data_IF_945187180471
#
_entry.id   IF_945187180471
#
_cell.length_a   1.000
_cell.length_b   1.000
_cell.length_c   1.000
_cell.angle_alpha   90.00
_cell.angle_beta   90.00
_cell.angle_gamma   90.00
#
_symmetry.space_group_name_H-M   'P 1'
#
loop_
_entity.id
_entity.type
_entity.pdbx_description
1 polymer ?
#
# COMPACT_ATOMS: atom_id res chain seq x y z
N UNK A 1 7.00 -8.31 14.11
CA UNK A 1 6.20 -8.03 13.46
C UNK A 1 5.97 -8.38 12.08
N UNK A 2 7.01 -7.37 11.33
CA UNK A 2 6.84 -7.13 10.49
C UNK A 2 8.02 -8.16 9.62
N UNK A 3 8.41 -9.07 10.22
CA UNK A 3 9.46 -10.44 9.76
C UNK A 3 8.75 -11.48 9.25
N UNK A 4 7.75 -12.04 9.62
CA UNK A 4 6.89 -13.20 8.59
C UNK A 4 5.67 -12.52 7.74
N UNK A 5 5.18 -11.26 7.98
CA UNK A 5 4.28 -11.26 6.60
C UNK A 5 4.60 -11.40 5.54
N UNK A 6 6.24 -10.95 4.84
CA UNK A 6 6.22 -10.78 3.12
C UNK A 6 6.17 -11.81 2.48
N UNK A 7 6.29 -13.11 2.88
CA UNK A 7 7.24 -13.85 1.99
C UNK A 7 6.10 -15.67 1.85
N UNK A 8 5.08 -15.26 3.01
CA UNK A 8 4.23 -16.51 3.37
C UNK A 8 3.74 -17.00 1.77
N UNK A 9 3.63 -18.09 1.09
CA UNK A 9 2.48 -18.53 -0.28
C UNK A 9 1.46 -18.84 0.67
N UNK A 10 0.11 -18.12 -0.15
CA UNK A 10 -0.88 -18.94 0.55
C UNK A 10 -0.85 -20.78 -0.01
N UNK A 11 -0.76 -21.49 1.02
CA UNK A 11 -0.71 -23.30 0.38
C UNK A 11 -2.24 -23.56 -0.40
N UNK A 12 -1.72 -23.52 -1.87
CA UNK A 12 -2.65 -24.20 -2.70
C UNK A 12 -2.51 -25.53 -2.84
N UNK A 13 -3.02 -26.80 -3.18
CA UNK A 13 -3.13 -28.06 -3.10
C UNK A 13 -2.33 -28.38 -3.80
N UNK A 14 -0.80 -29.59 -4.14
CA UNK A 14 -0.07 -29.52 -5.25
C UNK A 14 -0.49 -30.02 -6.24
N UNK A 15 -0.57 -29.11 -7.28
CA UNK A 15 -0.22 -29.78 -8.47
C UNK A 15 1.37 -30.20 -8.72
N UNK A 16 1.23 -31.53 -9.31
CA UNK A 16 2.42 -32.41 -9.33
C UNK A 16 4.02 -31.89 -10.48
N UNK A 17 4.73 -31.21 -10.13
CA UNK A 17 5.89 -30.61 -10.57
C UNK A 17 7.22 -31.02 -10.72
N UNK A 18 7.87 -32.09 -11.46
CA UNK A 18 9.57 -32.47 -11.16
C UNK A 18 10.28 -31.28 -11.67
N UNK A 19 11.20 -30.63 -10.88
CA UNK A 19 12.38 -29.85 -11.58
C UNK A 19 13.05 -30.52 -13.17
N UNK A 20 13.61 -29.51 -13.86
CA UNK A 20 14.77 -29.72 -14.60
C UNK A 20 15.74 -28.73 -14.37
N UNK A 21 17.13 -28.80 -14.33
CA UNK A 21 17.97 -27.92 -13.75
C UNK A 21 18.40 -27.94 -14.97
N UNK A 22 19.24 -26.09 -15.29
CA UNK A 22 20.57 -25.69 -16.30
C UNK A 22 20.85 -24.44 -15.26
N UNK A 23 22.03 -24.49 -15.87
CA UNK A 23 23.22 -23.31 -15.03
C UNK A 23 23.57 -21.81 -15.49
N UNK A 24 24.46 -21.26 -14.87
CA UNK A 24 24.46 -19.82 -14.87
C UNK A 24 24.98 -19.41 -16.24
N UNK A 25 25.35 -18.16 -17.01
CA UNK A 25 25.76 -17.09 -17.62
C UNK A 25 26.52 -16.05 -16.78
N UNK A 26 27.60 -16.43 -16.99
CA UNK A 26 29.06 -14.72 -16.38
C UNK A 26 28.84 -14.02 -16.80
N UNK A 27 28.73 -12.60 -15.97
CA UNK A 27 28.58 -11.48 -16.50
C UNK A 27 30.04 -10.24 -15.92
N UNK A 28 30.86 -10.10 -17.04
CA UNK A 28 31.67 -9.07 -16.63
C UNK A 28 31.73 -7.58 -15.93
N UNK A 29 32.45 -7.78 -15.19
CA UNK A 29 32.15 -6.08 -14.63
C UNK A 29 33.01 -4.97 -15.48
N UNK A 30 32.41 -4.18 -14.85
CA UNK A 30 33.18 -3.02 -16.00
C UNK A 30 34.01 -1.83 -14.74
N UNK A 31 34.96 -1.86 -14.83
CA UNK A 31 36.25 -0.88 -14.02
C UNK A 31 36.10 0.15 -13.93
N UNK A 32 36.03 0.70 -12.80
CA UNK A 32 36.46 2.48 -12.05
C UNK A 32 37.20 3.02 -13.61
N UNK A 33 36.49 4.20 -13.42
CA UNK A 33 37.41 5.57 -14.23
C UNK A 33 37.60 6.54 -13.23
N UNK A 34 39.03 7.17 -12.96
CA UNK A 34 39.37 8.33 -12.27
C UNK A 34 39.35 9.17 -10.84
N UNK A 35 40.35 8.90 -10.08
CA UNK A 35 40.28 10.46 -9.47
C UNK A 35 41.95 10.64 -9.48
N UNK A 36 42.23 11.77 -10.04
CA UNK A 36 43.35 12.17 -9.99
C UNK A 36 43.64 13.64 -9.06
N UNK A 37 43.85 13.62 -7.78
CA UNK A 37 43.78 14.60 -6.49
C UNK A 37 45.03 15.56 -7.31
N UNK A 38 44.61 16.90 -6.89
CA UNK A 38 45.35 18.20 -6.69
C UNK A 38 44.98 18.59 -5.44
N UNK A 39 45.52 18.78 -4.31
CA UNK A 39 45.69 19.48 -2.88
C UNK A 39 46.13 20.91 -3.28
N UNK A 40 45.25 21.68 -2.97
CA UNK A 40 44.96 23.00 -2.56
C UNK A 40 44.59 23.03 -1.31
N UNK A 41 44.79 23.76 -0.19
CA UNK A 41 44.59 23.73 1.10
C UNK A 41 43.72 25.09 0.93
N UNK A 42 42.45 24.82 1.54
CA UNK A 42 41.55 25.81 2.34
C UNK A 42 41.35 25.28 3.90
N UNK A 43 41.21 26.16 4.52
CA UNK A 43 41.29 26.17 6.00
C UNK A 43 39.19 25.87 6.24
N UNK A 44 39.68 24.27 6.63
CA UNK A 44 38.58 23.52 6.71
C UNK A 44 37.48 23.99 8.24
N UNK A 45 36.96 24.92 8.03
CA UNK A 45 35.72 24.99 8.78
C UNK A 45 35.31 23.56 8.76
N UNK A 46 35.18 22.71 10.42
CA UNK A 46 34.96 20.91 10.86
C UNK A 46 33.44 22.00 11.20
N UNK A 47 32.77 21.10 9.91
CA UNK A 47 31.37 21.38 10.11
C UNK A 47 31.18 20.03 10.74
N UNK A 48 30.32 19.98 11.83
CA UNK A 48 29.93 18.78 12.87
C UNK A 48 28.45 18.19 12.33
N UNK A 49 28.65 16.89 12.03
CA UNK A 49 27.65 16.14 11.37
C UNK A 49 27.09 15.39 12.19
N UNK A 50 25.38 15.87 12.66
CA UNK A 50 24.73 15.11 13.36
C UNK A 50 24.56 13.25 12.07
N UNK A 51 24.14 12.06 13.22
CA UNK A 51 24.01 11.11 12.91
C UNK A 51 22.74 10.62 12.95
N UNK A 52 21.68 10.15 12.41
CA UNK A 52 20.47 9.46 12.36
C UNK A 52 20.79 7.94 13.44
N UNK A 53 22.34 7.68 14.00
CA UNK A 53 22.17 5.89 14.03
C UNK A 53 21.72 5.11 13.52
N UNK A 54 21.06 5.20 12.10
CA UNK A 54 20.41 4.02 11.79
C UNK A 54 20.52 3.13 11.98
N UNK A 55 19.78 1.77 11.85
CA UNK A 55 20.42 -0.15 12.08
C UNK A 55 20.50 -0.09 10.07
N UNK A 56 21.65 -1.07 10.22
CA UNK A 56 21.54 -1.39 9.13
C UNK A 56 20.18 -2.20 7.80
N UNK A 57 20.65 -2.61 7.15
CA UNK A 57 19.40 -3.32 6.02
C UNK A 57 18.74 -4.32 7.08
N UNK A 58 17.60 -4.76 7.04
CA UNK A 58 17.27 -5.78 7.49
C UNK A 58 17.36 -7.05 6.49
N UNK A 59 17.12 -6.41 5.25
CA UNK A 59 16.83 -7.81 4.35
C UNK A 59 18.27 -7.75 3.70
N UNK A 60 18.83 -8.55 3.80
CA UNK A 60 19.91 -9.00 3.04
C UNK A 60 19.95 -8.96 1.35
N UNK A 61 20.54 -7.92 0.66
CA UNK A 61 20.22 -8.71 -0.92
C UNK A 61 21.08 -9.75 -1.63
N UNK A 62 21.98 -10.56 -1.28
CA UNK A 62 21.29 -11.28 -1.72
C UNK A 62 20.47 -12.62 -1.40
N UNK A 63 19.58 -12.57 -0.50
CA UNK A 63 18.45 -12.98 -0.05
C UNK A 63 17.41 -12.55 -0.58
N UNK A 64 17.12 -11.49 -1.08
CA UNK A 64 16.63 -10.67 -1.92
C UNK A 64 16.48 -11.37 -3.47
N UNK A 65 17.62 -11.20 -3.73
CA UNK A 65 18.08 -12.12 -5.02
C UNK A 65 17.65 -13.78 -5.44
N UNK A 66 17.96 -14.10 -4.09
CA UNK A 66 17.62 -15.42 -3.41
C UNK A 66 16.14 -16.10 -3.87
N UNK A 67 14.90 -15.22 -3.62
CA UNK A 67 13.75 -15.21 -3.83
C UNK A 67 12.88 -15.96 -4.89
N UNK A 68 11.92 -17.34 -4.82
CA UNK A 68 11.70 -18.07 -5.94
C UNK A 68 10.73 -17.57 -6.19
N UNK A 69 9.67 -18.00 -7.56
CA UNK A 69 8.78 -17.88 -8.42
C UNK A 69 7.87 -18.84 -8.78
N UNK A 70 7.83 -19.89 -7.78
CA UNK A 70 6.84 -21.18 -7.90
C UNK A 70 6.05 -20.82 -8.78
N UNK A 71 4.78 -19.62 -8.34
CA UNK A 71 3.72 -19.54 -9.03
C UNK A 71 3.76 -18.87 -10.16
N UNK A 72 4.71 -18.20 -11.03
CA UNK A 72 4.92 -17.58 -12.02
C UNK A 72 4.51 -18.56 -13.58
N UNK A 73 4.52 -19.64 -13.33
CA UNK A 73 4.12 -20.40 -14.25
C UNK A 73 2.66 -20.62 -15.00
N UNK A 74 2.47 -20.62 -16.46
CA UNK A 74 1.84 -20.55 -16.97
C UNK A 74 0.21 -21.33 -17.02
N UNK A 75 0.47 -22.23 -15.77
CA UNK A 75 -0.37 -23.57 -15.59
C UNK A 75 -1.08 -22.81 -14.43
N UNK A 76 -0.89 -22.07 -13.46
CA UNK A 76 -1.36 -20.82 -13.50
C UNK A 76 -1.97 -19.70 -13.12
N UNK A 77 -1.77 -19.47 -14.28
CA UNK A 77 -2.19 -17.69 -14.98
C UNK A 77 -3.73 -18.69 -15.96
N UNK A 78 -3.70 -20.09 -16.66
CA UNK A 78 -4.23 -20.66 -16.98
C UNK A 78 -5.93 -21.39 -15.70
N UNK A 79 -5.22 -21.53 -14.76
CA UNK A 79 -6.11 -21.98 -13.52
C UNK A 79 -6.81 -20.49 -13.69
N UNK A 80 -6.02 -19.57 -13.04
CA UNK A 80 -7.03 -18.12 -12.61
C UNK A 80 -8.10 -17.56 -13.27
N UNK A 81 -7.25 -17.68 -14.92
CA UNK A 81 -8.65 -17.33 -15.67
C UNK A 81 -10.56 -18.22 -16.32
N UNK A 82 -9.78 -19.68 -15.52
CA UNK A 82 -10.48 -20.50 -15.92
C UNK A 82 -11.58 -20.50 -14.22
N UNK A 83 -10.61 -19.82 -13.32
CA UNK A 83 -11.77 -19.66 -12.07
C UNK A 83 -12.60 -18.21 -12.00
N UNK A 84 -11.90 -17.15 -12.86
CA UNK A 84 -12.29 -16.31 -13.59
C UNK A 84 -13.62 -16.17 -14.29
N UNK A 85 -13.68 -17.03 -15.05
CA UNK A 85 -15.09 -17.12 -15.83
C UNK A 85 -16.61 -17.97 -14.52
N UNK A 86 -15.75 -18.79 -14.20
CA UNK A 86 -16.96 -19.78 -13.09
C UNK A 86 -17.24 -18.08 -11.90
N UNK A 87 -16.58 -17.75 -11.62
CA UNK A 87 -16.75 -16.03 -10.72
C UNK A 87 -17.68 -15.47 -11.47
N UNK A 88 -17.43 -14.91 -12.97
CA UNK A 88 -18.33 -14.50 -13.62
C UNK A 88 -19.90 -14.66 -14.27
N UNK A 89 -19.96 -16.15 -13.60
CA UNK A 89 -20.89 -17.22 -13.90
C UNK A 89 -22.03 -17.00 -12.55
N UNK A 90 -21.29 -16.79 -11.43
CA UNK A 90 -21.39 -16.68 -10.02
C UNK A 90 -22.70 -15.41 -10.15
N UNK A 91 -21.69 -14.45 -10.86
CA UNK A 91 -22.52 -12.82 -10.75
C UNK A 91 -24.32 -13.12 -11.35
N UNK A 92 -23.99 -13.86 -12.54
CA UNK A 92 -25.29 -13.99 -13.46
C UNK A 92 -25.96 -14.57 -12.50
N UNK A 93 -25.59 -15.98 -11.53
CA UNK A 93 -26.73 -16.58 -11.52
C UNK A 93 -27.28 -16.68 -9.67
N UNK A 94 -26.44 -15.43 -9.48
CA UNK A 94 -26.73 -14.79 -7.44
C UNK A 94 -27.90 -14.08 -8.16
N UNK A 95 -29.43 -14.18 -8.19
CA UNK A 95 -30.30 -13.16 -7.82
C UNK A 95 -30.87 -12.66 -7.05
N UNK A 96 -30.48 -13.05 -5.54
CA UNK A 96 -31.09 -12.54 -4.24
C UNK A 96 -30.09 -11.12 -4.16
N UNK A 97 -30.14 -9.68 -4.00
CA UNK A 97 -29.61 -8.72 -3.93
C UNK A 97 -28.51 -8.78 -2.31
N UNK A 98 -28.70 -9.77 -1.57
CA UNK A 98 -28.23 -9.52 -0.38
C UNK A 98 -27.11 -10.66 -0.66
N UNK A 99 -27.57 -11.50 -1.59
CA UNK A 99 -26.37 -12.63 -1.82
C UNK A 99 -25.29 -11.93 -2.58
N UNK A 100 -25.78 -11.31 -3.44
CA UNK A 100 -24.96 -10.47 -4.15
C UNK A 100 -23.69 -9.53 -3.81
N UNK A 101 -24.48 -8.74 -2.60
CA UNK A 101 -23.67 -8.11 -2.04
C UNK A 101 -22.80 -8.53 -1.08
N UNK A 102 -23.13 -9.65 -0.29
CA UNK A 102 -22.00 -10.54 0.26
C UNK A 102 -21.26 -10.80 -0.64
N UNK A 103 -21.61 -11.68 -2.02
CA UNK A 103 -20.48 -12.22 -2.73
C UNK A 103 -19.68 -10.73 -3.14
N UNK A 104 -19.77 -9.44 -3.64
CA UNK A 104 -18.79 -8.69 -4.19
C UNK A 104 -18.28 -8.29 -2.83
N UNK A 105 -18.40 -8.63 -1.31
CA UNK A 105 -17.92 -8.17 -0.58
C UNK A 105 -16.92 -9.37 -0.09
N UNK A 106 -17.40 -10.58 -0.16
CA UNK A 106 -16.31 -11.41 -0.17
C UNK A 106 -14.95 -11.12 -1.24
N UNK A 107 -15.12 -11.28 -2.56
CA UNK A 107 -14.44 -10.68 -3.49
C UNK A 107 -12.89 -9.80 -2.72
N UNK A 108 -13.96 -8.32 -2.48
CA UNK A 108 -12.98 -7.56 -2.15
C UNK A 108 -12.20 -7.92 -0.72
N UNK A 109 -12.55 -8.40 0.14
CA UNK A 109 -12.09 -9.05 1.16
C UNK A 109 -10.70 -10.23 1.00
N UNK A 110 -11.07 -11.22 -0.09
CA UNK A 110 -10.05 -11.79 -0.47
C UNK A 110 -9.42 -11.27 -1.59
N UNK A 111 -9.15 -9.66 -1.86
CA UNK A 111 -8.41 -9.45 -2.48
C UNK A 111 -8.74 -9.52 -4.15
N UNK A 112 -9.32 -10.36 -4.46
CA UNK A 112 -9.95 -10.61 -6.11
C UNK A 112 -10.94 -9.77 -6.84
N UNK A 113 -11.53 -9.04 -6.04
CA UNK A 113 -12.00 -7.69 -6.72
C UNK A 113 -11.89 -6.81 -7.57
N UNK A 114 -10.63 -6.75 -8.03
CA UNK A 114 -9.81 -5.57 -9.35
C UNK A 114 -10.37 -7.11 -10.45
N UNK A 115 -10.45 -7.92 -10.58
CA UNK A 115 -11.07 -8.88 -11.85
C UNK A 115 -12.22 -8.31 -12.46
N UNK A 116 -13.39 -8.05 -11.35
CA UNK A 116 -14.53 -8.20 -11.93
C UNK A 116 -15.15 -7.13 -10.94
N UNK A 117 -14.53 -5.52 -11.42
CA UNK A 117 -14.83 -4.43 -12.00
C UNK A 117 -15.97 -3.89 -12.17
N UNK A 118 -15.87 -4.85 -14.09
CA UNK A 118 -17.03 -3.97 -14.60
C UNK A 118 -18.29 -4.92 -13.89
N UNK A 119 -18.53 -5.97 -13.16
CA UNK A 119 -19.75 -6.87 -12.60
C UNK A 119 -19.90 -6.28 -11.61
N UNK A 120 -19.11 -5.52 -10.64
CA UNK A 120 -19.44 -5.25 -9.81
C UNK A 120 -20.02 -3.78 -9.99
N UNK A 121 -19.52 -3.26 -10.46
CA UNK A 121 -20.11 -1.82 -11.08
C UNK A 121 -21.43 -1.51 -11.50
N UNK A 122 -21.83 -2.32 -12.41
CA UNK A 122 -23.23 -3.00 -12.91
C UNK A 122 -24.02 -3.27 -11.76
N UNK A 123 -23.67 -4.20 -10.93
CA UNK A 123 -24.50 -4.57 -10.12
C UNK A 123 -24.97 -3.19 -9.15
N UNK A 124 -24.12 -2.63 -8.09
CA UNK A 124 -23.81 -1.99 -7.75
C UNK A 124 -24.85 -0.44 -7.87
N UNK A 125 -24.39 -0.10 -9.90
CA UNK A 125 -25.75 1.07 -10.51
C UNK A 125 -27.01 0.02 -10.55
N UNK A 126 -27.31 -0.62 -10.80
CA UNK A 126 -29.01 -1.29 -10.18
C UNK A 126 -29.14 -1.28 -9.32
N UNK A 127 -28.50 -1.53 -8.28
CA UNK A 127 -29.22 -1.59 -6.68
C UNK A 127 -29.57 -0.20 -6.22
N UNK A 128 -28.29 0.83 -6.92
CA UNK A 128 -28.69 2.42 -6.59
C UNK A 128 -29.47 3.12 -7.06
N UNK A 129 -29.93 2.54 -8.37
CA UNK A 129 -31.24 2.84 -8.93
C UNK A 129 -32.85 2.94 -8.07
N UNK A 130 -32.91 1.31 -7.40
CA UNK A 130 -33.52 0.87 -6.64
C UNK A 130 -33.79 1.14 -5.13
N UNK A 131 -33.61 2.59 -5.40
CA UNK A 131 -33.16 2.90 -3.51
C UNK A 131 -34.45 2.44 -2.33
N UNK A 132 -35.63 1.99 -3.19
CA UNK A 132 -37.08 1.71 -2.53
C UNK A 132 -37.24 0.28 -2.30
N UNK A 133 -36.19 -0.24 -2.40
CA UNK A 133 -36.19 -2.00 -1.98
C UNK A 133 -35.91 -2.45 -0.68
N UNK A 134 -36.95 -3.27 -0.15
CA UNK A 134 -37.04 -3.71 1.23
C UNK A 134 -36.07 -3.91 1.81
N UNK A 135 -34.96 -4.00 1.17
CA UNK A 135 -33.70 -4.54 1.82
C UNK A 135 -32.91 -3.47 2.88
N UNK A 136 -33.47 -2.23 2.58
CA UNK A 136 -33.14 -1.18 3.03
C UNK A 136 -33.82 -0.80 4.46
N UNK A 137 -34.71 -2.00 4.63
CA UNK A 137 -35.91 -1.55 5.43
C UNK A 137 -35.98 -1.78 6.96
N UNK A 138 -35.09 -3.09 7.24
CA UNK A 138 -35.22 -4.10 7.79
C UNK A 138 -33.96 -5.02 8.08
N UNK A 139 -32.91 -5.19 7.63
CA UNK A 139 -31.70 -5.79 7.96
C UNK A 139 -30.55 -5.37 8.01
N UNK A 140 -29.74 -4.80 9.37
CA UNK A 140 -28.93 -4.17 9.63
C UNK A 140 -27.83 -4.42 8.36
N UNK A 141 -27.07 -5.49 8.44
CA UNK A 141 -26.04 -6.42 7.76
C UNK A 141 -25.86 -5.85 6.41
N UNK A 142 -27.54 -6.24 5.96
CA UNK A 142 -27.52 -5.75 4.12
C UNK A 142 -27.71 -3.83 4.05
N UNK A 143 -28.03 -3.51 4.89
CA UNK A 143 -28.66 -1.63 5.12
C UNK A 143 -26.63 -1.21 4.95
N UNK A 144 -26.10 -1.51 5.89
CA UNK A 144 -24.51 -1.15 6.24
C UNK A 144 -23.55 -1.63 5.19
N UNK A 145 -24.27 -2.92 4.19
CA UNK A 145 -22.99 -3.38 3.47
C UNK A 145 -22.92 -2.74 1.88
N UNK A 146 -24.45 -2.45 1.57
CA UNK A 146 -24.70 -2.06 0.70
C UNK A 146 -24.59 -0.36 0.77
N UNK A 147 -24.53 0.38 1.78
CA UNK A 147 -24.05 1.39 2.14
C UNK A 147 -22.11 1.41 1.85
N UNK A 148 -21.26 1.01 2.39
CA UNK A 148 -19.97 1.03 2.53
C UNK A 148 -19.89 0.35 1.32
N UNK A 149 -20.07 -0.69 0.58
CA UNK A 149 -19.82 -0.85 -1.44
C UNK A 149 -20.64 0.34 -2.18
N UNK A 150 -21.39 0.71 -1.83
CA UNK A 150 -21.83 2.44 -2.69
C UNK A 150 -20.75 3.52 -2.23
N UNK A 151 -20.70 3.89 -1.14
CA UNK A 151 -19.77 4.47 -0.87
C UNK A 151 -18.02 4.47 -1.79
N UNK A 152 -17.68 2.84 -1.22
CA UNK A 152 -16.50 2.57 -2.03
C UNK A 152 -16.13 2.63 -3.19
N UNK A 153 -17.43 2.49 -3.91
CA UNK A 153 -17.63 2.52 -5.36
C UNK A 153 -17.46 4.30 -6.06
N UNK A 154 -17.56 5.06 -5.06
CA UNK A 154 -18.24 6.48 -5.27
C UNK A 154 -19.81 6.70 -5.59
N UNK A 155 -20.66 5.99 -4.99
CA UNK A 155 -21.95 6.40 -5.32
C UNK A 155 -22.19 6.99 -4.27
N UNK A 156 -23.45 8.06 -4.49
CA UNK A 156 -23.92 8.88 -3.23
C UNK A 156 -25.11 8.04 -2.67
N UNK A 157 -24.87 8.18 -1.11
CA UNK A 157 -25.56 7.45 -0.49
C UNK A 157 -25.76 8.00 0.61
N UNK A 158 -27.05 8.78 1.19
CA UNK A 158 -27.38 9.75 2.50
C UNK A 158 -27.21 8.34 3.79
N UNK A 159 -26.94 9.05 5.03
CA UNK A 159 -26.80 8.55 6.11
C UNK A 159 -27.79 8.12 6.83
N UNK A 160 -28.79 8.89 6.37
CA UNK A 160 -30.55 8.91 6.82
C UNK A 160 -31.07 7.24 6.57
N UNK A 161 -30.30 6.29 5.38
CA UNK A 161 -30.83 4.87 5.20
C UNK A 161 -30.78 4.38 6.82
N UNK A 162 -29.67 4.69 7.56
CA UNK A 162 -29.98 4.29 9.00
C UNK A 162 -30.62 4.76 9.68
N UNK A 163 -31.41 5.70 9.55
CA UNK A 163 -32.67 6.20 10.89
C UNK A 163 -33.70 5.19 10.84
N UNK A 164 -33.76 4.01 9.95
CA UNK A 164 -34.67 2.83 10.09
C UNK A 164 -34.28 1.95 11.73
N UNK A 165 -33.33 1.95 12.02
CA UNK A 165 -32.35 1.57 13.27
C UNK A 165 -32.31 2.24 14.36
N UNK A 166 -33.05 3.09 14.41
CA UNK A 166 -33.47 4.27 15.58
C UNK A 166 -34.54 3.99 16.11
N UNK A 167 -35.04 3.98 17.90
CA UNK A 167 -35.74 4.19 18.71
C UNK A 167 -36.36 5.74 18.10
N UNK A 168 -37.57 5.72 19.39
CA UNK A 168 -38.15 6.54 19.48
C UNK A 168 -37.45 8.33 20.30
N UNK A 169 -36.39 7.59 21.15
CA UNK A 169 -35.63 8.83 22.00
C UNK A 169 -34.81 9.28 20.51
N UNK A 170 -34.46 8.71 19.23
CA UNK A 170 -33.65 8.73 18.08
C UNK A 170 -31.92 8.15 18.62
N UNK A 171 -31.76 7.23 19.64
CA UNK A 171 -30.83 6.44 19.59
C UNK A 171 -30.79 5.37 19.11
N UNK A 172 -29.73 4.09 18.47
CA UNK A 172 -29.68 3.17 18.12
C UNK A 172 -30.50 2.01 18.94
N UNK A 173 -31.07 1.42 18.23
CA UNK A 173 -32.11 0.46 19.42
C UNK A 173 -31.40 -0.84 19.71
N UNK A 174 -31.53 -1.27 20.65
CA UNK A 174 -30.22 -2.22 21.33
C UNK A 174 -31.07 -3.49 21.35
N UNK A 175 -31.91 -3.65 20.75
CA UNK A 175 -33.07 -4.69 20.96
C UNK A 175 -32.82 -6.04 19.62
N UNK A 176 -31.63 -5.07 18.83
CA UNK A 176 -30.91 -6.40 17.71
C UNK A 176 -29.72 -7.46 18.36
N UNK A 177 -29.36 -7.30 19.54
CA UNK A 177 -28.81 -7.47 20.63
C UNK A 177 -28.20 -8.96 20.40
N UNK A 178 -28.58 -9.73 19.42
CA UNK A 178 -27.94 -10.64 18.66
C UNK A 178 -27.54 -11.01 17.77
N UNK A 179 -27.46 -10.03 16.60
CA UNK A 179 -26.80 -9.55 15.32
C UNK A 179 -26.06 -9.10 14.91
N UNK A 180 -24.85 -9.71 15.74
CA UNK A 180 -23.13 -9.36 15.92
C UNK A 180 -22.64 -9.17 14.20
N UNK A 181 -23.11 -9.88 13.10
CA UNK A 181 -22.91 -9.35 11.72
C UNK A 181 -23.36 -8.08 11.64
N UNK A 182 -24.46 -7.65 11.69
CA UNK A 182 -25.22 -6.32 11.25
C UNK A 182 -24.30 -5.51 12.00
N UNK A 183 -24.06 -5.86 13.28
CA UNK A 183 -23.34 -5.26 14.43
C UNK A 183 -22.36 -4.54 13.98
N UNK A 184 -21.43 -5.62 13.30
CA UNK A 184 -20.12 -5.57 12.61
C UNK A 184 -20.01 -4.64 11.18
N UNK A 185 -20.99 -4.74 10.63
CA UNK A 185 -20.97 -4.02 9.24
C UNK A 185 -21.18 -3.20 9.51
N UNK A 186 -22.21 -2.26 10.33
CA UNK A 186 -22.37 -0.88 10.87
C UNK A 186 -21.74 -0.41 11.26
N UNK A 187 -20.67 -1.47 11.95
CA UNK A 187 -19.76 -0.92 12.87
C UNK A 187 -18.34 0.24 11.38
N UNK A 188 -18.05 -1.01 10.77
CA UNK A 188 -17.27 -0.78 9.33
C UNK A 188 -18.01 0.00 8.36
N UNK A 189 -19.09 0.31 8.10
CA UNK A 189 -20.30 1.52 7.53
C UNK A 189 -19.72 3.13 8.17
N UNK A 190 -19.58 2.65 9.37
CA UNK A 190 -19.81 4.34 10.16
C UNK A 190 -18.20 5.05 9.75
N UNK A 191 -17.35 3.77 9.41
CA UNK A 191 -15.92 4.81 8.89
C UNK A 191 -15.71 5.34 7.80
N UNK A 192 -16.65 5.19 6.57
CA UNK A 192 -17.40 6.04 5.15
C UNK A 192 -18.01 7.13 5.77
N UNK A 193 -18.15 7.84 6.27
CA UNK A 193 -18.59 8.63 7.24
C UNK A 193 -17.74 10.28 6.95
N UNK A 194 -18.62 11.09 6.25
CA UNK A 194 -18.26 12.62 6.34
C UNK A 194 -18.10 13.38 7.23
N UNK A 195 -17.49 14.66 7.30
CA UNK A 195 -17.88 15.51 8.04
C UNK A 195 -19.24 16.31 8.15
N UNK A 196 -19.43 15.83 9.22
CA UNK A 196 -21.14 16.73 10.03
C UNK A 196 -22.45 15.51 9.85
N UNK A 197 -21.89 14.08 9.35
CA UNK A 197 -22.73 13.14 9.10
C UNK A 197 -23.09 12.36 10.48
N UNK A 198 -23.59 13.31 11.55
CA UNK A 198 -23.73 12.82 13.25
C UNK A 198 -24.21 11.28 13.29
N UNK A 199 -24.71 10.76 12.30
CA UNK A 199 -25.88 9.55 12.33
C UNK A 199 -24.52 8.52 12.80
N UNK A 200 -23.63 8.60 11.48
CA UNK A 200 -22.20 7.77 11.26
C UNK A 200 -21.83 7.68 12.42
N UNK A 201 -21.18 8.78 13.15
CA UNK A 201 -20.54 9.24 14.09
C UNK A 201 -21.22 8.51 15.55
N UNK A 202 -22.18 8.39 15.96
CA UNK A 202 -23.50 7.79 16.89
C UNK A 202 -23.01 6.39 16.66
N UNK A 203 -23.64 6.22 15.39
CA UNK A 203 -23.32 4.49 14.83
C UNK A 203 -22.01 3.84 15.23
N UNK A 204 -20.86 4.44 15.18
CA UNK A 204 -19.68 4.20 15.42
C UNK A 204 -19.41 3.72 16.88
N UNK A 205 -19.94 4.72 17.76
CA UNK A 205 -19.70 4.94 19.17
C UNK A 205 -20.57 4.05 19.62
N UNK A 206 -21.76 3.98 19.15
CA UNK A 206 -22.89 2.48 19.60
C UNK A 206 -22.35 1.27 19.10
N UNK A 207 -21.98 0.87 17.92
CA UNK A 207 -21.33 -0.49 17.62
C UNK A 207 -19.92 -0.56 18.52
N UNK A 208 -18.74 0.06 18.82
CA UNK A 208 -17.65 0.01 19.09
C UNK A 208 -18.36 -0.22 20.25
N UNK A 209 -18.88 -0.09 21.33
CA UNK A 209 -19.54 -0.14 22.65
C UNK A 209 -19.98 -2.12 23.12
N UNK A 210 -21.57 -1.76 21.55
CA UNK A 210 -21.71 -3.19 21.66
C UNK A 210 -20.46 -4.42 21.64
N UNK A 211 -19.67 -4.23 20.19
CA UNK A 211 -18.93 -5.16 20.18
C UNK A 211 -17.66 -5.33 20.97
N UNK A 212 -17.36 -4.65 21.88
CA UNK A 212 -16.40 -4.70 22.82
C UNK A 212 -16.71 -5.52 24.13
N UNK A 213 -18.07 -5.40 24.30
CA UNK A 213 -19.04 -6.17 25.03
C UNK A 213 -18.99 -7.55 24.77
N UNK A 214 -19.70 -7.96 23.33
CA UNK A 214 -19.34 -8.92 22.91
C UNK A 214 -18.21 -9.95 22.99
N UNK A 215 -17.09 -9.03 23.05
CA UNK A 215 -15.88 -9.67 23.12
C UNK A 215 -15.65 -10.51 24.31
N UNK A 216 -16.44 -9.68 25.60
CA UNK A 216 -16.14 -10.52 27.02
C UNK A 216 -17.02 -11.46 27.89
N UNK A 217 -18.28 -11.90 26.74
CA UNK A 217 -18.71 -12.76 27.01
C UNK A 217 -18.56 -14.17 27.02
N UNK A 218 -17.94 -14.51 26.13
CA UNK A 218 -17.43 -15.96 25.67
C UNK A 218 -18.10 -17.19 25.59
N UNK A 219 -19.24 -16.66 25.34
CA UNK A 219 -20.74 -18.06 25.11
C UNK A 219 -20.40 -17.95 23.53
N UNK A 220 -20.42 -19.39 23.24
CA UNK A 220 -21.21 -19.82 21.80
C UNK A 220 -20.73 -19.13 20.73
N UNK A 221 -19.73 -19.59 19.79
CA UNK A 221 -18.69 -18.48 19.08
C UNK A 221 -18.87 -19.64 17.89
N UNK A 222 -19.34 -18.83 16.72
CA UNK A 222 -18.50 -18.95 15.33
C UNK A 222 -17.21 -18.46 15.71
N UNK A 223 -15.73 -19.19 16.11
CA UNK A 223 -14.64 -18.50 15.93
C UNK A 223 -14.34 -17.83 15.26
N UNK A 224 -14.58 -17.66 13.98
CA UNK A 224 -13.73 -16.63 13.00
C UNK A 224 -15.05 -15.69 12.80
N UNK A 225 -15.87 -15.66 13.55
CA UNK A 225 -16.45 -14.14 13.43
C UNK A 225 -15.99 -13.20 14.90
N UNK A 226 -15.52 -13.78 15.49
CA UNK A 226 -14.96 -13.20 17.03
C UNK A 226 -13.48 -12.32 16.82
N UNK A 227 -12.74 -13.11 15.60
CA UNK A 227 -11.62 -13.17 15.52
C UNK A 227 -11.56 -11.97 14.43
N UNK A 228 -12.89 -11.53 13.48
CA UNK A 228 -13.40 -10.81 12.71
C UNK A 228 -13.62 -9.66 13.61
N UNK A 229 -14.34 -9.84 14.79
CA UNK A 229 -14.86 -8.41 15.51
C UNK A 229 -13.21 -7.93 16.50
N UNK A 230 -12.73 -8.71 17.07
CA UNK A 230 -11.27 -8.00 17.61
C UNK A 230 -10.56 -7.41 16.62
N UNK A 231 -10.42 -7.77 15.20
CA UNK A 231 -9.55 -7.43 14.26
C UNK A 231 -10.18 -6.39 13.51
N UNK A 232 -11.65 -6.04 13.29
CA UNK A 232 -12.02 -4.68 12.98
C UNK A 232 -12.21 -3.69 14.37
N UNK A 233 -12.19 -3.94 15.28
CA UNK A 233 -11.77 -3.12 16.63
C UNK A 233 -10.32 -2.56 16.84
N UNK A 234 -9.62 -3.38 16.71
CA UNK A 234 -8.12 -2.67 16.43
C UNK A 234 -7.79 -1.84 15.48
N UNK A 235 -8.34 -1.73 13.93
CA UNK A 235 -8.40 -1.19 13.31
C UNK A 235 -9.54 -1.30 12.39
N UNK A 236 -10.40 -0.40 11.87
CA UNK A 236 -11.45 -0.73 10.77
C UNK A 236 -10.90 -1.09 9.04
N UNK A 237 -11.69 -1.74 8.53
CA UNK A 237 -11.11 -2.36 7.49
C UNK A 237 -11.08 -1.30 6.52
N UNK A 238 -11.75 -0.34 5.99
CA UNK A 238 -11.61 0.80 5.61
C UNK A 238 -10.18 1.83 5.40
N UNK A 239 -9.40 1.71 6.76
CA UNK A 239 -8.23 1.78 7.02
C UNK A 239 -6.94 0.86 7.05
N UNK A 240 -7.62 -0.19 6.73
CA UNK A 240 -6.40 -1.12 6.32
C UNK A 240 -5.58 -1.34 4.71
N UNK A 241 -4.70 -1.61 4.74
CA UNK A 241 -4.28 -2.19 3.67
C UNK A 241 -4.81 -3.35 2.63
N UNK A 242 -5.63 -2.96 1.77
CA UNK A 242 -6.05 -4.74 1.16
C UNK A 242 -4.98 -5.67 1.19
N UNK A 243 -3.82 -5.59 0.60
CA UNK A 243 -3.07 -6.73 0.38
C UNK A 243 -2.65 -7.94 1.80
N UNK A 244 -3.05 -6.82 2.69
CA UNK A 244 -2.67 -7.74 3.86
C UNK A 244 -3.84 -8.28 4.83
N UNK A 245 -4.59 -7.59 4.63
CA UNK A 245 -6.27 -7.88 5.07
C UNK A 245 -6.50 -8.98 4.33
N UNK A 246 -6.36 -9.50 2.70
CA UNK A 246 -6.37 -10.12 1.29
C UNK A 246 -5.82 -11.58 2.46
N UNK A 247 -4.20 -11.03 2.80
CA UNK A 247 -3.79 -12.27 3.01
C UNK A 247 -4.25 -13.26 4.66
N UNK A 248 -4.89 -12.09 5.64
CA UNK A 248 -5.75 -12.94 6.74
C UNK A 248 -6.85 -13.38 6.75
N UNK A 249 -7.34 -12.81 5.95
CA UNK A 249 -9.16 -12.67 5.06
C UNK A 249 -9.18 -14.50 4.56
N UNK A 250 -8.37 -14.69 4.10
CA UNK A 250 -7.77 -15.95 2.76
C UNK A 250 -7.82 -17.04 3.99
N UNK A 251 -7.39 -17.20 4.96
CA UNK A 251 -7.41 -17.90 6.01
C UNK A 251 -8.59 -18.22 7.03
N UNK A 252 -8.89 -17.23 7.49
CA UNK A 252 -10.59 -16.89 7.79
C UNK A 252 -11.63 -17.32 6.93
N UNK A 253 -11.71 -17.00 5.83
CA UNK A 253 -12.63 -17.98 4.83
C UNK A 253 -12.32 -19.00 4.62
N UNK A 254 -11.26 -19.72 4.44
CA UNK A 254 -11.17 -21.02 4.75
C UNK A 254 -11.70 -21.86 5.88
N UNK A 255 -11.58 -20.98 6.79
CA UNK A 255 -12.53 -21.85 8.29
C UNK A 255 -13.77 -21.39 8.25
N UNK A 256 -14.18 -21.25 7.35
CA UNK A 256 -16.03 -21.25 7.56
C UNK A 256 -16.25 -22.37 7.31
N UNK A 257 -17.58 -22.49 7.44
CA UNK A 257 -18.66 -23.12 7.11
C UNK A 257 -19.23 -23.34 6.02
N UNK A 258 -19.25 -22.46 5.20
CA UNK A 258 -20.27 -21.51 4.21
C UNK A 258 -19.20 -21.46 3.08
N UNK A 259 -17.59 -21.94 2.87
CA UNK A 259 -17.09 -21.74 1.69
C UNK A 259 -17.63 -21.84 0.39
N UNK A 260 -17.24 -20.30 -0.52
CA UNK A 260 -17.40 -21.25 -1.76
C UNK A 260 -15.90 -21.64 -2.30
N UNK A 261 -15.74 -22.80 -3.09
CA UNK A 261 -14.40 -23.16 -2.76
C UNK A 261 -13.76 -22.26 -4.24
N UNK A 262 -14.97 -21.94 -5.36
CA UNK A 262 -14.63 -21.42 -6.76
C UNK A 262 -13.45 -19.57 -6.26
N UNK A 263 -14.48 -19.56 -5.48
CA UNK A 263 -13.61 -18.15 -4.33
C UNK A 263 -12.37 -18.51 -3.60
N UNK A 264 -12.64 -19.51 -2.59
CA UNK A 264 -11.20 -19.59 -2.15
C UNK A 264 -10.25 -19.86 -2.96
N UNK A 265 -10.02 -20.68 -4.08
CA UNK A 265 -9.00 -21.67 -5.12
C UNK A 265 -8.55 -20.09 -5.64
N UNK A 266 -9.00 -19.37 -6.62
CA UNK A 266 -9.02 -18.14 -7.36
C UNK A 266 -8.41 -17.11 -6.33
N UNK A 267 -8.68 -16.98 -4.66
CA UNK A 267 -8.24 -15.98 -4.27
C UNK A 267 -6.87 -16.28 -3.64
N UNK A 268 -6.17 -18.12 -3.46
CA UNK A 268 -4.91 -18.21 -3.30
C UNK A 268 -3.98 -18.70 -4.58
N UNK A 269 -4.85 -19.06 -5.66
CA UNK A 269 -3.74 -18.65 -6.96
C UNK A 269 -3.48 -17.52 -7.25
N UNK A 270 -4.20 -16.22 -7.41
CA UNK A 270 -4.25 -14.99 -7.81
C UNK A 270 -3.17 -14.53 -7.02
N UNK A 271 -3.54 -14.52 -5.08
CA UNK A 271 -2.43 -13.96 -4.39
C UNK A 271 -1.01 -14.28 -5.11
N UNK A 272 -1.00 -15.57 -5.01
CA UNK A 272 0.79 -16.24 -5.45
C UNK A 272 1.03 -15.61 -6.92
N UNK A 273 0.14 -15.78 -7.84
CA UNK A 273 0.75 -15.21 -8.92
C UNK A 273 0.95 -13.45 -8.71
N UNK A 274 0.29 -12.55 -8.46
CA UNK A 274 0.42 -11.14 -8.13
C UNK A 274 1.88 -11.34 -6.77
N UNK A 275 2.18 -12.00 -5.94
CA UNK A 275 3.17 -12.26 -5.09
C UNK A 275 4.56 -12.52 -5.82
N UNK A 276 4.49 -13.33 -6.85
CA UNK A 276 5.35 -13.71 -7.41
C UNK A 276 5.54 -12.73 -8.67
N UNK A 277 5.05 -11.79 -8.96
CA UNK A 277 5.29 -10.47 -9.88
C UNK A 277 6.08 -9.86 -8.50
N UNK A 278 5.63 -9.33 -7.47
CA UNK A 278 6.41 -8.52 -6.81
C UNK A 278 7.67 -8.96 -6.49
N UNK A 279 7.77 -10.61 -6.36
CA UNK A 279 9.26 -10.95 -5.66
C UNK A 279 9.75 -10.40 -6.79
N UNK A 280 9.66 -10.66 -8.47
CA UNK A 280 10.29 -9.77 -9.27
C UNK A 280 10.67 -8.34 -9.35
N UNK A 281 9.94 -7.44 -8.81
CA UNK A 281 9.33 -6.16 -8.72
C UNK A 281 11.06 -6.16 -7.40
N UNK A 282 10.79 -6.38 -5.72
CA UNK A 282 11.20 -6.13 -5.36
C UNK A 282 13.43 -6.48 -6.07
N UNK A 283 13.32 -7.53 -6.70
CA UNK A 283 14.50 -7.90 -7.06
C UNK A 283 14.87 -7.00 -8.22
N UNK A 284 14.08 -6.73 -8.80
CA UNK A 284 14.71 -5.36 -9.84
C UNK A 284 15.23 -4.24 -9.06
N UNK A 285 14.41 -4.03 -7.56
CA UNK A 285 14.62 -2.31 -6.97
C UNK A 285 16.21 -2.79 -6.21
N UNK A 286 16.18 -3.82 -5.78
CA UNK A 286 17.53 -4.36 -4.83
C UNK A 286 18.41 -4.63 -6.06
N UNK A 287 18.26 -4.69 -6.89
CA UNK A 287 19.54 -4.82 -8.69
C UNK A 287 19.92 -2.77 -8.77
N UNK A 288 19.00 -2.30 -8.95
CA UNK A 288 18.93 -0.68 -9.16
C UNK A 288 19.04 -0.11 -8.08
N UNK A 289 18.94 -0.74 -6.93
CA UNK A 289 19.15 0.05 -5.28
C UNK A 289 21.10 -0.12 -4.93
N UNK A 290 21.19 -1.51 -5.79
CA UNK A 290 22.86 -1.80 -5.58
C UNK A 290 23.87 -1.09 -6.69
N UNK A 291 22.92 -1.15 -7.68
CA UNK A 291 23.92 -0.66 -8.93
C UNK A 291 24.20 1.14 -8.81
N UNK A 292 23.11 1.59 -7.97
CA UNK A 292 23.26 3.25 -7.29
C UNK A 292 24.77 3.45 -6.45
N UNK A 293 24.53 2.69 -6.02
CA UNK A 293 26.16 2.69 -4.61
C UNK A 293 25.88 3.67 -3.97
N UNK A 294 24.71 4.28 -3.49
CA UNK A 294 24.16 4.98 -2.54
C UNK A 294 24.38 4.65 -1.24
N UNK A 295 24.00 3.48 -0.87
CA UNK A 295 24.34 3.06 0.78
C UNK A 295 25.28 2.90 1.39
N UNK A 296 26.49 2.82 0.44
CA UNK A 296 27.95 2.83 0.62
C UNK A 296 28.62 3.84 0.83
N UNK A 297 28.21 5.38 0.21
CA UNK A 297 28.77 6.05 -0.38
C UNK A 297 27.73 7.37 0.56
N UNK A 298 26.91 7.49 0.96
CA UNK A 298 26.03 7.92 1.45
C UNK A 298 25.41 7.04 3.20
N UNK A 299 26.96 6.96 4.09
CA UNK A 299 26.34 6.40 4.94
C UNK A 299 25.24 6.81 6.54
N UNK A 300 25.26 7.97 6.03
CA UNK A 300 24.21 8.51 7.19
C UNK A 300 23.09 8.57 6.82
N UNK A 301 22.55 7.47 5.31
CA UNK A 301 21.11 7.29 5.27
C UNK A 301 20.57 5.99 5.84
N UNK A 302 19.62 5.55 5.68
CA UNK A 302 18.41 4.47 5.57
C UNK A 302 18.68 4.13 4.02
N UNK A 303 19.45 2.85 4.81
CA UNK A 303 19.04 1.65 3.42
C UNK A 303 18.12 0.46 3.40
N UNK A 304 16.66 1.12 3.00
CA UNK A 304 15.48 0.32 3.48
C UNK A 304 14.83 0.04 2.53
N UNK A 305 15.29 -0.40 0.99
CA UNK A 305 14.37 -0.76 -0.15
C UNK A 305 13.29 -1.39 -0.34
N UNK A 306 13.67 -2.33 0.87
CA UNK A 306 12.33 -3.60 1.26
C UNK A 306 10.78 -2.91 1.58
N UNK A 307 11.76 -1.85 2.80
CA UNK A 307 10.44 -1.18 3.32
C UNK A 307 9.59 -0.23 2.75
N UNK A 308 10.40 0.34 1.84
CA UNK A 308 10.29 1.25 0.55
C UNK A 308 9.23 0.61 -0.17
N UNK A 309 9.62 -0.14 -0.91
CA UNK A 309 9.03 -1.30 -1.85
C UNK A 309 7.24 -1.49 -1.17
N UNK A 310 7.68 -2.10 -0.09
CA UNK A 310 6.23 -2.73 0.59
C UNK A 310 5.17 -1.85 1.27
N UNK A 311 5.76 0.09 1.20
CA UNK A 311 4.92 0.92 1.30
C UNK A 311 4.03 0.75 -0.24
N UNK A 312 5.08 1.11 -1.02
CA UNK A 312 4.65 1.03 -2.48
C UNK A 312 3.66 0.14 -3.12
N UNK A 313 4.08 -1.44 -2.62
CA UNK A 313 3.18 -2.35 -2.74
C UNK A 313 1.83 -2.36 -2.11
N UNK A 314 2.07 -1.74 -1.17
CA UNK A 314 0.66 -1.57 -0.21
C UNK A 314 -0.51 -0.39 -1.00
N UNK A 315 0.26 0.63 -1.48
CA UNK A 315 -0.78 1.69 -2.35
C UNK A 315 -1.49 0.99 -3.68
N UNK A 316 -0.70 -0.11 -4.29
CA UNK A 316 -0.73 -0.31 -5.77
C UNK A 316 -0.93 -1.80 -6.15
N UNK A 317 -0.83 -2.58 -5.22
CA UNK A 317 -0.95 -4.31 -5.24
C UNK A 317 -1.07 -4.96 -6.73
N UNK A 318 -1.97 -4.27 -7.23
CA UNK A 318 -2.25 -5.32 -8.67
C UNK A 318 -1.56 -5.02 -9.57
N UNK A 319 -1.74 -6.38 -10.19
CA UNK A 319 -0.28 -6.70 -11.50
C UNK A 319 -0.38 -5.26 -12.71
N UNK A 320 -1.30 -4.84 -13.12
CA UNK A 320 -1.37 -3.34 -14.14
C UNK A 320 -0.51 -2.74 -13.53
N UNK A 321 -0.43 -2.58 -12.48
CA UNK A 321 0.67 -1.34 -12.00
C UNK A 321 1.74 -1.58 -11.45
N UNK A 322 2.43 -3.07 -12.15
CA UNK A 322 4.07 -3.23 -11.69
C UNK A 322 5.12 -2.52 -12.39
N UNK A 323 5.12 -1.85 -13.47
CA UNK A 323 6.16 -0.68 -13.74
C UNK A 323 5.85 0.48 -12.43
N UNK A 324 4.77 1.07 -12.69
CA UNK A 324 4.70 2.03 -11.88
C UNK A 324 5.11 1.73 -10.48
N UNK A 325 5.13 0.91 -9.76
CA UNK A 325 5.56 0.28 -8.54
C UNK A 325 7.11 0.33 -8.42
N UNK A 326 7.76 -0.70 -9.46
CA UNK A 326 9.22 0.03 -9.68
C UNK A 326 9.33 1.56 -9.88
N UNK A 327 8.86 2.23 -10.29
CA UNK A 327 9.42 3.75 -10.59
C UNK A 327 8.97 4.60 -9.18
N UNK A 328 7.85 4.04 -8.70
CA UNK A 328 7.22 4.70 -7.59
C UNK A 328 8.27 4.47 -6.53
N UNK A 329 8.85 3.51 -6.36
CA UNK A 329 9.63 2.60 -5.32
C UNK A 329 10.98 3.39 -5.29
N UNK A 330 11.73 3.45 -6.91
CA UNK A 330 12.57 4.10 -7.00
C UNK A 330 12.47 5.94 -6.17
N UNK A 331 11.42 6.38 -6.62
CA UNK A 331 11.07 7.62 -6.01
C UNK A 331 11.21 8.07 -4.51
N UNK A 332 10.54 6.87 -4.09
CA UNK A 332 10.92 7.14 -2.67
C UNK A 332 11.50 6.46 -1.66
N UNK A 333 12.80 5.43 -2.65
CA UNK A 333 14.23 4.84 -2.05
C UNK A 333 15.00 7.01 -2.10
N UNK A 334 14.91 7.76 -3.17
CA UNK A 334 15.45 9.00 -3.70
C UNK A 334 15.17 9.66 -2.62
N UNK A 335 13.82 9.91 -2.27
CA UNK A 335 13.22 10.91 -0.92
C UNK A 335 13.25 10.25 -0.27
N UNK A 336 13.62 9.15 0.82
CA UNK A 336 14.13 8.97 1.78
C UNK A 336 15.47 9.58 1.65
N UNK A 337 16.11 9.30 0.98
CA UNK A 337 18.02 9.51 1.07
C UNK A 337 17.88 10.81 1.22
N UNK A 338 16.92 11.87 0.17
CA UNK A 338 17.35 13.22 0.32
C UNK A 338 16.46 13.61 2.22
N UNK A 339 15.42 13.20 2.31
CA UNK A 339 14.86 13.56 3.81
C UNK A 339 16.24 13.32 4.83
N UNK A 340 16.67 12.43 4.51
CA UNK A 340 17.83 11.81 5.63
C UNK A 340 18.98 13.16 5.41
N UNK A 341 19.31 13.44 4.52
CA UNK A 341 19.77 14.70 4.10
C UNK A 341 19.58 16.02 4.91
N UNK A 342 18.42 16.68 4.60
CA UNK A 342 17.57 17.72 4.96
C UNK A 342 17.63 17.63 7.02
N UNK A 343 17.34 16.50 7.18
CA UNK A 343 16.70 16.47 8.59
C UNK A 343 17.81 15.95 9.44
N UNK A 344 18.72 14.87 9.00
CA UNK A 344 20.07 14.76 9.95
C UNK A 344 21.71 15.10 9.31
N UNK A 345 21.85 15.22 8.30
CA UNK A 345 22.83 15.49 7.75
C UNK A 345 23.95 16.60 7.20
N UNK A 346 22.87 17.22 6.40
CA UNK A 346 23.36 18.38 5.89
C UNK A 346 23.00 19.90 6.96
N UNK A 347 24.31 20.86 6.55
CA UNK A 347 24.00 22.20 7.35
C UNK A 347 23.04 22.99 6.59
N UNK A 348 22.64 24.03 7.51
CA UNK A 348 21.22 25.18 6.56
C UNK A 348 22.20 25.54 5.65
N UNK A 349 23.58 26.36 5.41
CA UNK A 349 24.15 26.71 3.84
C UNK A 349 24.24 25.70 3.12
N UNK A 350 24.61 24.37 3.18
CA UNK A 350 24.41 23.26 2.01
C UNK A 350 22.92 22.84 1.68
N UNK A 351 22.02 22.85 2.58
CA UNK A 351 20.78 22.49 1.73
C UNK A 351 19.99 23.88 1.23
N UNK A 352 20.50 25.18 1.34
CA UNK A 352 20.13 26.21 0.46
C UNK A 352 21.05 26.24 -0.90
N UNK A 353 22.02 25.60 -0.80
CA UNK A 353 22.43 25.55 -2.23
C UNK A 353 22.29 23.94 -2.97
N UNK A 354 21.99 23.13 -2.07
CA UNK A 354 21.40 21.84 -2.47
C UNK A 354 20.07 22.21 -3.00
N UNK A 355 19.22 22.86 -2.91
CA UNK A 355 17.70 23.30 -3.14
C UNK A 355 17.78 24.35 -4.35
N UNK A 356 18.80 25.13 -4.37
CA UNK A 356 19.00 25.68 -5.63
C UNK A 356 19.64 24.73 -7.29
N UNK A 357 20.14 24.06 -6.39
CA UNK A 357 20.84 23.01 -7.27
C UNK A 357 19.75 22.33 -8.29
N UNK A 358 18.62 21.93 -7.60
CA UNK A 358 17.19 21.31 -7.75
C UNK A 358 16.47 22.36 -8.54
N UNK A 359 16.31 23.71 -8.07
CA UNK A 359 15.79 24.60 -9.00
C UNK A 359 16.63 24.81 -10.24
N UNK A 360 17.52 24.51 -10.68
CA UNK A 360 18.02 24.95 -11.82
C UNK A 360 18.20 23.88 -12.76
N UNK A 361 18.38 22.81 -11.92
CA UNK A 361 18.56 21.44 -12.68
C UNK A 361 19.40 21.36 -14.15
N UNK A 362 21.14 21.78 -13.66
CA UNK A 362 21.88 21.85 -14.50
C UNK A 362 22.86 21.03 -14.11
N UNK A 363 23.82 20.51 -15.34
CA UNK A 363 24.97 20.06 -14.99
C UNK A 363 25.94 21.07 -14.09
N UNK A 364 25.58 22.20 -14.01
CA UNK A 364 26.75 23.47 -13.37
C UNK A 364 26.85 23.30 -12.38
N UNK A 365 25.21 23.29 -11.55
CA UNK A 365 24.79 23.55 -10.49
C UNK A 365 25.30 22.65 -9.37
N UNK A 366 26.25 21.52 -9.42
CA UNK A 366 26.81 20.70 -8.73
C UNK A 366 28.16 21.52 -8.70
N UNK A 367 28.90 22.43 -8.75
CA UNK A 367 29.81 22.80 -8.83
C UNK A 367 30.37 23.16 -7.57
N UNK A 368 29.56 23.73 -6.43
CA UNK A 368 29.43 24.45 -5.23
C UNK A 368 29.25 23.27 -4.16
N UNK A 369 28.53 21.91 -4.47
CA UNK A 369 28.20 21.42 -4.12
C UNK A 369 29.24 20.62 -3.03
N UNK A 370 29.00 20.47 -2.14
CA UNK A 370 29.82 19.20 -1.11
C UNK A 370 29.71 18.14 -1.74
N UNK A 371 30.87 17.16 -1.59
CA UNK A 371 30.72 15.76 -2.65
C UNK A 371 29.40 14.83 -2.35
N UNK A 372 29.51 14.50 -1.06
CA UNK A 372 28.03 13.70 -0.75
C UNK A 372 26.92 14.29 -1.30
N UNK A 373 26.40 15.55 -1.77
CA UNK A 373 25.41 16.36 -2.32
C UNK A 373 25.76 16.49 -3.96
N UNK A 374 26.45 16.31 -4.52
CA UNK A 374 26.91 15.96 -6.05
C UNK A 374 25.87 14.51 -6.01
N UNK A 375 27.13 13.32 -5.62
CA UNK A 375 26.35 12.24 -5.43
C UNK A 375 25.04 11.75 -5.09
N UNK A 376 24.62 12.51 -4.44
CA UNK A 376 23.07 12.47 -4.49
C UNK A 376 22.40 12.93 -5.20
N UNK A 377 22.40 14.43 -5.49
CA UNK A 377 21.88 15.38 -6.69
C UNK A 377 22.32 14.40 -8.14
N UNK A 378 23.34 13.79 -8.38
CA UNK A 378 23.58 13.05 -9.36
C UNK A 378 22.60 12.01 -9.96
N UNK A 379 22.37 10.85 -8.60
CA UNK A 379 21.50 10.00 -8.51
C UNK A 379 20.19 10.53 -8.86
N UNK A 380 19.82 11.31 -8.22
CA UNK A 380 18.25 11.92 -8.37
C UNK A 380 18.07 12.21 -9.78
N UNK A 381 18.56 13.37 -10.50
CA UNK A 381 18.31 13.81 -11.87
C UNK A 381 18.68 12.20 -12.61
N UNK A 382 19.26 11.33 -12.68
CA UNK A 382 19.56 10.36 -13.33
C UNK A 382 18.40 9.65 -13.19
N UNK A 383 17.80 9.59 -12.21
CA UNK A 383 16.47 8.88 -12.07
C UNK A 383 15.35 8.98 -12.47
N UNK A 384 15.45 10.54 -12.12
CA UNK A 384 14.03 11.37 -12.93
C UNK A 384 14.23 11.21 -14.37
N UNK A 385 15.58 11.29 -15.07
CA UNK A 385 15.18 11.49 -16.03
C UNK A 385 14.76 10.23 -17.20
N UNK A 386 15.82 9.12 -16.28
CA UNK A 386 15.04 8.04 -17.02
C UNK A 386 13.54 7.57 -16.67
N UNK A 387 13.22 7.74 -15.53
CA UNK A 387 11.63 7.57 -15.36
C UNK A 387 10.72 8.65 -16.68
N UNK A 388 11.41 10.31 -16.76
CA UNK A 388 10.46 10.87 -17.59
C UNK A 388 10.49 10.73 -19.16
N UNK A 389 12.01 9.97 -19.29
CA UNK A 389 12.33 9.47 -20.89
C UNK A 389 11.72 8.42 -21.22
N UNK A 390 11.45 7.08 -19.93
CA UNK A 390 10.52 6.14 -20.60
C UNK A 390 9.25 6.43 -20.48
N UNK A 391 8.69 6.92 -19.63
CA UNK A 391 7.19 7.73 -20.17
C UNK A 391 7.01 8.68 -21.42
N UNK A 392 8.16 9.68 -21.82
CA UNK A 392 8.03 10.35 -23.14
C UNK A 392 7.75 8.86 -23.79
N UNK A 393 8.76 8.08 -23.97
CA UNK A 393 8.62 6.71 -24.83
C UNK A 393 7.56 6.01 -25.20
N UNK A 394 6.74 5.50 -24.30
CA UNK A 394 5.99 5.13 -24.42
C UNK A 394 4.10 5.69 -24.59
N UNK A 395 4.45 6.67 -23.93
CA UNK A 395 2.85 7.57 -24.02
C UNK A 395 3.35 9.16 -25.20
N UNK A 396 4.41 9.22 -25.16
CA UNK A 396 4.60 10.42 -25.93
C UNK A 396 4.27 11.83 -25.24
N UNK A 397 4.47 12.07 -23.63
CA UNK A 397 4.47 13.10 -23.28
C UNK A 397 5.29 13.40 -22.29
N UNK A 398 6.30 14.20 -22.35
CA UNK A 398 7.18 14.89 -21.46
C UNK A 398 6.73 15.31 -20.12
N UNK A 399 7.22 14.03 -19.30
CA UNK A 399 6.70 14.91 -17.90
C UNK A 399 7.62 15.27 -16.56
N UNK A 400 8.74 15.71 -17.09
CA UNK A 400 10.36 16.00 -16.27
C UNK A 400 9.93 17.19 -16.13
N UNK A 401 9.04 18.21 -16.62
CA UNK A 401 8.87 19.01 -15.86
C UNK A 401 8.02 19.29 -15.13
N UNK A 402 6.83 18.32 -14.94
CA UNK A 402 6.20 18.31 -13.54
C UNK A 402 7.17 17.46 -12.19
N UNK A 403 7.81 16.16 -12.92
CA UNK A 403 8.48 15.39 -11.59
C UNK A 403 9.99 16.48 -11.08
N UNK A 404 10.49 17.97 -11.54
CA UNK A 404 10.65 18.68 -11.33
C UNK A 404 10.27 20.03 -10.09
N UNK A 405 9.21 20.45 -11.07
CA UNK A 405 8.31 20.77 -9.75
C UNK A 405 8.00 20.41 -8.67
N UNK A 406 7.60 19.04 -8.70
CA UNK A 406 7.13 18.12 -7.18
C UNK A 406 8.13 18.13 -6.26
N UNK A 407 9.52 17.87 -6.83
CA UNK A 407 10.63 17.64 -6.25
C UNK A 407 10.75 19.69 -5.09
N UNK A 408 10.95 20.02 -6.56
CA UNK A 408 11.32 21.44 -5.75
C UNK A 408 10.71 22.15 -4.89
N UNK A 409 9.25 21.82 -4.79
CA UNK A 409 8.34 22.13 -3.88
C UNK A 409 8.60 21.66 -2.89
N UNK A 410 9.07 20.12 -2.98
CA UNK A 410 9.24 18.94 -1.20
C UNK A 410 10.51 19.74 -0.76
N UNK A 411 11.53 19.81 -1.52
CA UNK A 411 12.64 20.44 -0.80
C UNK A 411 12.44 21.82 -0.02
N UNK A 412 11.84 22.81 -0.25
CA UNK A 412 11.53 24.26 -0.26
C UNK A 412 10.68 23.80 1.00
N UNK A 413 9.68 23.18 1.31
CA UNK A 413 9.10 22.63 2.21
C UNK A 413 9.86 22.10 3.30
N UNK A 414 10.70 21.19 2.88
CA UNK A 414 11.80 20.41 4.29
C UNK A 414 12.92 21.21 4.34
N UNK A 415 12.94 22.61 3.44
CA UNK A 415 14.28 23.50 3.89
C UNK A 415 13.63 24.70 5.08
N UNK A 416 12.09 24.97 4.75
CA UNK A 416 11.47 25.81 5.65
C UNK A 416 11.15 25.50 6.95
N UNK A 417 10.98 23.84 7.13
CA UNK A 417 10.73 23.33 8.04
C UNK A 417 11.91 23.18 9.01
N UNK A 418 12.99 22.79 8.52
CA UNK A 418 14.46 22.82 9.00
C UNK A 418 14.54 24.43 9.66
N UNK A 419 14.05 25.23 8.90
CA UNK A 419 14.92 26.61 9.71
C UNK A 419 13.62 27.33 11.10
N UNK A 420 12.86 26.33 10.76
CA UNK A 420 11.57 26.40 11.80
C UNK A 420 12.01 25.95 13.19
N UNK A 421 12.87 24.61 13.21
CA UNK A 421 13.12 23.97 14.23
C UNK A 421 14.70 24.31 14.95
N UNK A 422 15.58 24.83 14.20
CA UNK A 422 16.61 25.92 14.62
C UNK A 422 16.16 26.93 15.25
N UNK A 423 15.21 27.65 14.89
CA UNK A 423 15.05 28.36 15.29
C UNK A 423 14.61 28.91 16.57
N UNK A 424 13.54 27.24 16.70
CA UNK A 424 13.03 27.31 18.75
C UNK A 424 14.28 26.92 19.50
N UNK A 425 14.96 25.61 18.75
CA UNK A 425 16.47 25.55 19.19
C UNK A 425 17.06 26.49 20.16
N UNK A 426 17.42 27.51 19.30
CA UNK A 426 18.38 28.86 19.60
C UNK A 426 17.28 29.59 20.74
N UNK A 427 16.34 29.82 20.44
CA UNK A 427 15.12 30.81 21.47
C UNK A 427 15.14 29.57 23.08
N UNK A 428 15.17 28.37 22.54
CA UNK A 428 15.29 27.62 24.37
C UNK A 428 16.57 27.95 24.83
N UNK A 429 18.01 28.01 23.84
CA UNK A 429 18.93 28.16 24.68
C UNK A 429 19.61 29.59 24.82
N UNK A 430 18.60 30.43 24.44
CA UNK A 430 19.04 31.77 25.51
C UNK A 430 18.03 32.16 26.05
#
# INVERSE_FOLDING_TARGET
MASSIGFHICPVHPVHISPKRTAPHTALKVSSIIATQNKAGSSSIVVSRRSGNYKPNTWDHSFIQSLKNEYAGDIYISRAENLKEDVRKLFHTTVDPLERLELIDTLQHLGIAYHFDKEIRESLLSMSNNKDDVLLKRDIHATSLLFMLLRGHGFEISQEVFQCFRGTTGEFMDNNCDDIKGMLSLYEASYLGFRGEKTLDEARTFTTNYLKNYSKQGEILKPTLEEQVVHSLELPRHWRVIRFESYWYIDIYERQGDVNPVLLELAKVDFNLVQSMHHTNIQNMSRWWMDLGLAEQLKYTRDRVMETFFVTMGCLYQPQFSRFRDRLTQVNCMLTTVDDTYDVYGSMDELVLLTDAVNRWELNAQQNLPEYQKVLISALFKTVEEISQEILNQKGVDILSYLKKGIYATLTYWRQSGTTLDTRQHSMNT
#
